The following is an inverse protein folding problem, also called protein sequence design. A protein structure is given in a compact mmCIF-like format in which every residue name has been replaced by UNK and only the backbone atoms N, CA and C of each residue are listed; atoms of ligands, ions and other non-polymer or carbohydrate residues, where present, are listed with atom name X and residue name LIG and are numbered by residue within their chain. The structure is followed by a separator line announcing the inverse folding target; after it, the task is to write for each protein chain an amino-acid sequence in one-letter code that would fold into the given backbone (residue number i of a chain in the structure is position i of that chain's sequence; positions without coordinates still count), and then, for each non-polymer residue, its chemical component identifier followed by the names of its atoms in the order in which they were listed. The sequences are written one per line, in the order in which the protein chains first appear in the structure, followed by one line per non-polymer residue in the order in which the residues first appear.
data_IF_356297424087
#
_entry.id   IF_356297424087
#
_cell.length_a   1.000
_cell.length_b   1.000
_cell.length_c   1.000
_cell.angle_alpha   90.00
_cell.angle_beta   90.00
_cell.angle_gamma   90.00
#
_symmetry.space_group_name_H-M   'P 1'
#
loop_
_entity.id
_entity.type
_entity.pdbx_description
1 polymer ?
#
# COMPACT_ATOMS: atom_id res chain seq x y z
N UNK A 1 1.04 20.13 -25.17
CA UNK A 1 0.16 20.88 -24.34
C UNK A 1 -0.21 19.92 -22.86
N UNK A 2 0.35 20.19 -21.57
CA UNK A 2 0.12 19.20 -20.72
C UNK A 2 -0.97 18.85 -20.59
N UNK A 3 -0.92 17.18 -20.16
CA UNK A 3 -2.04 16.38 -20.09
C UNK A 3 -2.11 16.25 -18.22
N UNK A 4 -2.49 17.47 -17.99
CA UNK A 4 -2.51 17.52 -16.71
C UNK A 4 -4.04 17.94 -15.71
N UNK A 5 -4.14 17.86 -14.65
CA UNK A 5 -5.44 18.53 -13.77
C UNK A 5 -5.62 19.72 -14.20
N UNK A 6 -6.68 20.00 -15.26
CA UNK A 6 -7.00 20.82 -15.50
C UNK A 6 -7.82 22.44 -14.48
N UNK A 7 -8.48 21.42 -13.59
CA UNK A 7 -9.04 22.30 -12.57
C UNK A 7 -9.36 21.50 -11.68
N UNK A 8 -10.08 22.15 -10.33
CA UNK A 8 -10.31 21.05 -9.27
C UNK A 8 -11.66 22.13 -8.72
N UNK A 9 -13.03 21.86 -8.54
CA UNK A 9 -13.81 21.72 -7.84
C UNK A 9 -13.84 21.07 -6.54
N UNK A 10 -14.10 21.80 -5.67
CA UNK A 10 -13.89 21.02 -4.00
C UNK A 10 -15.65 21.19 -3.76
N UNK A 11 -16.86 20.49 -3.73
CA UNK A 11 -18.04 20.62 -2.81
C UNK A 11 -18.59 19.42 -2.32
N UNK A 12 -19.05 20.14 -1.09
CA UNK A 12 -20.15 19.53 -0.42
C UNK A 12 -21.23 18.94 -1.21
N UNK A 13 -21.32 17.10 -1.25
CA UNK A 13 -22.44 16.42 -2.46
C UNK A 13 -23.16 15.65 -1.37
N UNK A 14 -24.23 15.20 -2.13
CA UNK A 14 -24.85 13.87 -1.94
C UNK A 14 -24.94 13.01 -2.67
N UNK A 15 -24.40 11.52 -2.35
CA UNK A 15 -23.51 10.75 -3.74
C UNK A 15 -24.89 10.13 -3.32
N UNK A 16 -24.98 8.91 -4.58
CA UNK A 16 -25.74 7.45 -4.15
C UNK A 16 -24.52 6.60 -4.82
N UNK A 17 -24.27 5.68 -3.61
CA UNK A 17 -22.86 5.10 -4.24
C UNK A 17 -23.69 4.39 -4.04
N UNK A 18 -22.90 2.58 -5.27
CA UNK A 18 -23.11 1.41 -5.43
C UNK A 18 -21.61 0.73 -4.63
N UNK A 19 -21.85 -0.42 -4.03
CA UNK A 19 -20.47 -0.79 -3.64
C UNK A 19 -20.08 -2.07 -4.35
N UNK A 20 -19.01 -2.03 -5.27
CA UNK A 20 -18.65 -3.04 -6.24
C UNK A 20 -17.31 -3.36 -5.21
N UNK A 21 -16.61 -5.04 -5.69
CA UNK A 21 -15.57 -5.76 -4.93
C UNK A 21 -14.39 -5.13 -6.41
N UNK A 22 -13.19 -5.32 -6.24
CA UNK A 22 -12.07 -5.26 -7.52
C UNK A 22 -12.66 -6.37 -8.31
N UNK A 23 -12.62 -7.67 -7.89
CA UNK A 23 -12.75 -8.80 -9.29
C UNK A 23 -14.55 -8.53 -9.45
N UNK A 24 -15.59 -8.14 -9.13
CA UNK A 24 -16.06 -7.49 -10.09
C UNK A 24 -16.48 -6.18 -11.14
N UNK A 25 -15.48 -5.86 -10.70
CA UNK A 25 -15.01 -4.45 -11.78
C UNK A 25 -14.30 -4.52 -12.80
N UNK A 26 -13.60 -5.77 -12.24
CA UNK A 26 -12.00 -5.88 -13.34
C UNK A 26 -12.86 -6.81 -14.15
N UNK A 27 -13.90 -7.45 -14.04
CA UNK A 27 -14.92 -8.66 -15.42
C UNK A 27 -15.57 -7.01 -16.18
N UNK A 28 -15.73 -6.09 -16.26
CA UNK A 28 -16.80 -5.30 -16.22
C UNK A 28 -16.09 -3.74 -16.65
N UNK A 29 -14.68 -4.01 -16.88
CA UNK A 29 -13.94 -2.51 -17.24
C UNK A 29 -13.60 -1.99 -18.75
N UNK A 30 -14.47 -3.45 -19.86
CA UNK A 30 -14.93 -2.47 -20.91
C UNK A 30 -16.06 -1.59 -20.90
N UNK A 31 -17.19 -1.81 -19.60
CA UNK A 31 -18.50 -1.17 -19.19
C UNK A 31 -18.13 0.43 -19.23
N UNK A 32 -18.80 1.01 -19.46
CA UNK A 32 -19.05 2.50 -18.71
C UNK A 32 -19.75 2.57 -17.63
N UNK A 33 -19.32 3.34 -16.80
CA UNK A 33 -18.35 4.28 -16.69
C UNK A 33 -17.02 3.49 -16.29
N UNK A 34 -16.56 2.51 -16.52
CA UNK A 34 -15.35 1.91 -15.65
C UNK A 34 -13.92 2.09 -16.95
N UNK A 35 -14.67 1.89 -18.25
CA UNK A 35 -13.45 1.90 -19.70
C UNK A 35 -13.18 3.82 -19.53
N UNK A 36 -14.25 4.81 -19.29
CA UNK A 36 -13.44 5.53 -18.98
C UNK A 36 -12.76 6.01 -18.13
N UNK A 37 -13.01 5.05 -16.60
CA UNK A 37 -11.98 5.74 -15.57
C UNK A 37 -10.75 4.92 -16.18
N UNK A 38 -10.91 4.29 -16.75
CA UNK A 38 -9.34 3.41 -16.19
C UNK A 38 -8.45 3.62 -17.49
N UNK A 39 -8.88 4.45 -18.87
CA UNK A 39 -8.26 5.00 -19.70
C UNK A 39 -7.83 6.52 -18.60
N UNK A 40 -8.31 7.06 -17.97
CA UNK A 40 -8.04 8.23 -17.09
C UNK A 40 -7.20 7.57 -16.50
N UNK A 41 -6.73 6.70 -15.65
CA UNK A 41 -5.99 6.56 -14.76
C UNK A 41 -4.93 5.99 -15.48
N UNK A 42 -5.09 5.13 -16.46
CA UNK A 42 -4.01 5.20 -17.17
C UNK A 42 -2.62 5.98 -17.59
N UNK A 43 -3.62 7.31 -18.38
CA UNK A 43 -3.10 8.34 -19.30
C UNK A 43 -2.37 9.30 -18.13
N UNK A 44 -2.92 9.41 -16.59
CA UNK A 44 -2.28 9.67 -15.14
C UNK A 44 -1.03 9.22 -14.78
N UNK A 45 -1.05 7.83 -14.63
CA UNK A 45 -0.06 6.50 -14.41
C UNK A 45 1.06 7.16 -15.55
N UNK A 46 0.73 6.76 -16.97
CA UNK A 46 2.23 7.11 -17.79
C UNK A 46 2.61 8.31 -17.31
N UNK A 47 1.95 9.66 -17.12
CA UNK A 47 2.29 10.78 -17.24
C UNK A 47 2.98 11.09 -15.66
N UNK A 48 3.02 10.35 -14.83
CA UNK A 48 3.54 10.08 -13.02
C UNK A 48 4.98 9.22 -13.78
N UNK A 49 4.47 8.23 -14.32
CA UNK A 49 6.01 7.19 -14.64
C UNK A 49 6.83 8.58 -15.03
N UNK A 50 6.85 9.42 -16.49
CA UNK A 50 7.51 10.16 -17.19
C UNK A 50 7.75 11.39 -16.49
N UNK A 51 7.56 11.51 -15.00
CA UNK A 51 8.10 11.78 -14.14
C UNK A 51 8.44 11.60 -12.91
N UNK A 52 9.36 10.16 -13.20
CA UNK A 52 10.27 9.35 -12.35
C UNK A 52 9.17 8.90 -11.32
N UNK A 53 7.60 8.65 -11.45
CA UNK A 53 7.25 7.51 -10.20
C UNK A 53 7.64 6.59 -10.43
N UNK A 54 7.67 5.79 -9.03
CA UNK A 54 8.70 4.29 -8.98
C UNK A 54 7.15 3.46 -9.07
N UNK A 55 7.00 2.36 -9.69
CA UNK A 55 6.23 1.25 -9.37
C UNK A 55 6.95 -0.18 -8.41
N UNK A 56 6.02 -0.23 -7.63
CA UNK A 56 6.90 -1.49 -7.08
C UNK A 56 5.58 -2.58 -6.99
N UNK A 57 5.64 -3.59 -6.94
CA UNK A 57 4.42 -4.63 -7.26
C UNK A 57 4.69 -5.42 -6.55
N UNK A 58 4.98 -5.76 -5.28
CA UNK A 58 5.24 -6.61 -4.37
C UNK A 58 4.14 -7.60 -4.20
N UNK A 59 4.05 -8.90 -3.84
CA UNK A 59 2.90 -9.57 -3.63
C UNK A 59 2.58 -9.31 -2.40
N UNK A 60 0.99 -9.21 -2.20
CA UNK A 60 0.49 -9.04 -0.89
C UNK A 60 -0.42 -9.57 -1.01
N UNK A 61 -1.09 -9.65 0.33
CA UNK A 61 -2.10 -10.50 0.85
C UNK A 61 -2.79 -10.13 1.59
N UNK A 62 -4.54 -10.62 1.61
CA UNK A 62 -6.22 -10.51 2.27
C UNK A 62 -5.31 -11.51 3.53
N UNK A 63 -5.78 -10.47 4.87
CA UNK A 63 -5.65 -11.63 6.16
C UNK A 63 -7.22 -11.41 6.35
N UNK A 64 -8.24 -12.56 6.72
CA UNK A 64 -9.25 -12.78 7.63
C UNK A 64 -9.27 -13.88 8.29
N UNK A 65 -10.02 -13.04 9.70
CA UNK A 65 -10.06 -14.23 10.69
C UNK A 65 -12.07 -14.48 10.70
N UNK A 66 -12.23 -15.99 10.44
CA UNK A 66 -13.38 -15.71 10.41
C UNK A 66 -13.70 -17.04 12.06
N UNK A 67 -14.53 -16.26 12.99
CA UNK A 67 -15.12 -16.48 14.26
C UNK A 67 -16.42 -17.97 13.51
N UNK A 68 -16.42 -18.87 13.38
CA UNK A 68 -17.54 -19.54 14.17
C UNK A 68 -19.23 -18.96 15.13
N UNK A 69 -20.24 -19.33 14.44
CA UNK A 69 -21.16 -18.61 15.24
C UNK A 69 -21.09 -19.28 16.57
N UNK A 70 -21.58 -18.91 17.95
CA UNK A 70 -21.90 -18.84 19.10
C UNK A 70 -23.25 -20.08 19.01
N UNK A 71 -23.34 -21.55 18.57
CA UNK A 71 -24.29 -22.76 18.70
C UNK A 71 -23.31 -24.04 19.64
N UNK A 72 -23.70 -23.59 20.76
CA UNK A 72 -23.45 -24.78 21.99
C UNK A 72 -21.63 -24.66 22.66
N UNK A 73 -22.13 -24.63 23.62
CA UNK A 73 -20.66 -24.60 25.07
C UNK A 73 -20.22 -26.32 24.41
N UNK A 74 -18.87 -26.02 24.11
CA UNK A 74 -17.98 -27.69 24.07
C UNK A 74 -17.04 -27.03 24.80
N UNK A 75 -16.35 -27.63 25.77
CA UNK A 75 -15.07 -26.66 26.03
C UNK A 75 -13.94 -27.42 25.14
N UNK A 76 -12.93 -26.34 24.91
CA UNK A 76 -12.08 -26.92 23.80
C UNK A 76 -12.33 -25.15 22.75
N UNK A 77 -11.01 -24.52 22.43
CA UNK A 77 -10.81 -23.80 22.41
C UNK A 77 -10.95 -24.04 20.53
N UNK A 78 -12.67 -22.93 20.07
CA UNK A 78 -12.89 -22.99 18.99
C UNK A 78 -11.88 -21.98 18.02
N UNK A 79 -10.86 -22.31 17.55
CA UNK A 79 -10.19 -21.75 16.63
C UNK A 79 -10.51 -21.30 15.73
N UNK A 80 -10.88 -19.51 15.40
CA UNK A 80 -11.50 -18.98 14.18
C UNK A 80 -10.41 -19.40 13.22
N UNK A 81 -11.13 -19.87 12.06
CA UNK A 81 -10.17 -20.05 10.67
C UNK A 81 -9.31 -18.65 10.01
N UNK A 82 -8.24 -18.97 10.06
CA UNK A 82 -7.99 -17.46 9.14
C UNK A 82 -7.10 -18.35 7.68
N UNK A 83 -7.84 -17.25 6.82
CA UNK A 83 -8.23 -17.02 5.50
C UNK A 83 -6.67 -16.26 5.33
N UNK A 84 -5.68 -16.47 4.31
CA UNK A 84 -4.99 -15.53 3.87
C UNK A 84 -4.88 -16.13 2.67
N UNK A 85 -5.14 -14.89 1.37
CA UNK A 85 -5.50 -14.90 0.31
C UNK A 85 -4.67 -13.59 -0.80
N UNK A 86 -3.69 -14.58 -1.24
CA UNK A 86 -3.14 -13.37 -2.77
C UNK A 86 -4.28 -12.46 -3.14
N UNK A 87 -3.16 -11.21 -3.06
CA UNK A 87 -3.83 -10.04 -3.43
C UNK A 87 -3.88 -10.04 -5.36
N UNK A 88 -4.39 -10.27 -6.44
CA UNK A 88 -3.64 -10.16 -7.60
C UNK A 88 -3.68 -9.02 -8.25
N UNK A 89 -2.58 -8.54 -8.59
CA UNK A 89 -2.73 -7.68 -9.69
C UNK A 89 -3.82 -7.22 -10.69
N UNK A 90 -4.96 -6.73 -10.26
CA UNK A 90 -6.13 -6.34 -10.61
C UNK A 90 -5.99 -4.58 -11.41
N UNK A 91 -6.39 -4.37 -12.80
CA UNK A 91 -6.54 -3.22 -13.24
C UNK A 91 -7.36 -2.41 -12.68
N UNK A 92 -8.47 -2.77 -11.88
CA UNK A 92 -9.83 -2.12 -11.19
C UNK A 92 -9.11 -1.28 -10.32
N UNK A 93 -7.74 -1.81 -9.33
CA UNK A 93 -6.98 -1.76 -8.55
C UNK A 93 -6.31 -0.25 -8.71
N UNK A 94 -5.76 -0.59 -9.71
CA UNK A 94 -4.90 0.24 -10.66
C UNK A 94 -5.66 1.49 -10.72
N UNK A 95 -7.00 1.57 -11.14
CA UNK A 95 -7.68 2.45 -11.57
C UNK A 95 -7.99 3.09 -10.07
N UNK A 96 -8.33 2.47 -9.07
CA UNK A 96 -9.22 3.52 -7.79
C UNK A 96 -7.65 3.96 -7.14
N UNK A 97 -6.43 3.15 -7.33
CA UNK A 97 -5.36 3.70 -6.73
C UNK A 97 -4.78 4.85 -7.77
N UNK A 98 -5.12 5.15 -8.99
CA UNK A 98 -4.72 6.07 -9.48
C UNK A 98 -5.59 7.51 -9.15
N UNK A 99 -7.16 7.11 -8.95
CA UNK A 99 -7.94 8.00 -9.05
C UNK A 99 -7.68 9.12 -7.40
N UNK A 100 -7.19 7.97 -6.72
CA UNK A 100 -6.90 8.56 -4.75
C UNK A 100 -5.59 9.22 -5.44
N UNK A 101 -4.79 8.70 -6.36
CA UNK A 101 -3.52 9.86 -6.34
C UNK A 101 -3.91 11.11 -6.83
N UNK A 102 -4.54 10.88 -7.97
CA UNK A 102 -4.57 11.73 -8.55
C UNK A 102 -5.65 13.00 -7.84
N UNK A 103 -6.61 12.55 -7.12
CA UNK A 103 -7.58 13.65 -6.20
C UNK A 103 -6.02 14.12 -4.93
N UNK A 104 -5.32 13.65 -4.52
CA UNK A 104 -4.25 14.24 -3.67
C UNK A 104 -3.36 15.17 -4.28
N UNK A 105 -2.81 15.27 -5.32
CA UNK A 105 -2.32 15.80 -6.57
C UNK A 105 -3.27 17.55 -6.55
N UNK A 106 -4.23 16.97 -6.88
CA UNK A 106 -5.83 18.39 -7.36
C UNK A 106 -5.75 19.13 -5.69
N UNK A 107 -6.05 18.46 -5.15
CA UNK A 107 -6.02 19.09 -3.66
C UNK A 107 -4.82 19.67 -3.23
N UNK A 108 -3.87 18.73 -3.38
CA UNK A 108 -2.07 19.73 -2.85
C UNK A 108 -2.20 21.27 -3.61
N UNK A 109 -2.06 21.35 -5.18
CA UNK A 109 -2.55 22.53 -6.09
C UNK A 109 -3.57 22.95 -5.85
N UNK A 110 -4.33 23.01 -5.44
CA UNK A 110 -5.65 23.92 -4.88
C UNK A 110 -5.28 24.56 -3.54
N UNK A 111 -4.59 23.58 -3.05
CA UNK A 111 -4.47 24.51 -1.39
C UNK A 111 -3.26 25.77 -1.92
N UNK A 112 -1.88 25.02 -2.22
CA UNK A 112 -1.03 26.15 -2.80
C UNK A 112 -1.38 27.08 -3.56
N UNK A 113 -2.67 26.82 -4.42
CA UNK A 113 -2.58 28.29 -5.26
C UNK A 113 -3.61 28.86 -4.22
N UNK A 114 -4.43 28.83 -3.09
CA UNK A 114 -5.39 29.03 -2.53
C UNK A 114 -4.82 29.93 -0.82
N UNK A 115 -3.23 29.06 -0.68
CA UNK A 115 -2.52 29.46 0.25
C UNK A 115 -3.19 28.65 1.61
N UNK A 116 -3.85 28.13 1.29
CA UNK A 116 -4.39 26.62 2.59
C UNK A 116 -3.15 25.65 2.97
N UNK A 117 -2.83 25.94 4.44
CA UNK A 117 -1.81 25.04 4.48
C UNK A 117 -2.49 23.54 4.59
N UNK A 118 -1.68 22.72 4.33
CA UNK A 118 -2.23 21.41 4.75
C UNK A 118 -0.75 20.13 5.14
N UNK A 119 -1.39 19.04 5.67
CA UNK A 119 -0.29 18.13 6.08
C UNK A 119 0.23 17.49 4.46
N UNK A 120 0.68 18.07 3.77
CA UNK A 120 1.80 17.23 2.72
C UNK A 120 2.74 16.41 2.82
N UNK A 121 2.06 15.15 1.88
CA UNK A 121 2.97 13.88 2.04
C UNK A 121 4.12 14.02 1.21
N UNK A 122 5.47 13.95 1.53
CA UNK A 122 6.78 14.13 1.54
C UNK A 122 7.51 12.98 0.81
N UNK A 123 8.45 13.01 -0.25
CA UNK A 123 9.53 11.93 -0.21
C UNK A 123 10.86 12.71 -1.15
N UNK A 124 11.77 12.61 -0.83
CA UNK A 124 12.91 13.21 -1.52
C UNK A 124 13.15 12.43 -2.40
N UNK A 125 13.39 12.76 -3.67
CA UNK A 125 14.02 11.71 -4.70
C UNK A 125 14.80 10.85 -4.55
N UNK A 126 14.22 9.78 -5.33
CA UNK A 126 16.16 9.37 -5.31
C UNK A 126 16.71 9.00 -6.49
N UNK A 127 17.92 8.54 -6.74
CA UNK A 127 18.44 8.40 -7.51
C UNK A 127 17.54 8.19 -9.02
N UNK A 128 18.01 8.76 -10.00
CA UNK A 128 17.15 7.94 -11.47
C UNK A 128 17.36 6.53 -11.22
N UNK A 129 16.79 5.57 -11.54
CA UNK A 129 16.77 4.18 -11.75
C UNK A 129 15.99 3.49 -13.15
N UNK A 130 16.37 2.74 -13.49
CA UNK A 130 15.67 2.07 -14.63
C UNK A 130 14.40 1.20 -13.89
N UNK A 131 13.53 1.50 -14.53
CA UNK A 131 12.17 0.75 -14.25
C UNK A 131 12.33 -0.73 -13.89
N UNK A 132 12.08 -1.17 -12.46
CA UNK A 132 11.86 -2.39 -11.92
C UNK A 132 11.19 -3.22 -12.52
N UNK A 133 11.22 -4.38 -13.36
CA UNK A 133 10.30 -5.18 -14.48
C UNK A 133 9.68 -6.21 -13.36
N UNK A 134 11.30 -7.00 -12.71
CA UNK A 134 11.17 -8.32 -11.92
C UNK A 134 10.97 -7.42 -10.16
N UNK A 135 10.81 -8.98 -9.47
CA UNK A 135 10.28 -8.61 -8.03
C UNK A 135 12.07 -8.69 -7.33
N UNK A 136 13.01 -9.01 -7.69
CA UNK A 136 14.33 -8.58 -7.64
C UNK A 136 14.77 -7.45 -7.80
N UNK A 137 14.44 -6.73 -8.54
CA UNK A 137 14.60 -5.97 -8.81
C UNK A 137 13.91 -4.62 -8.13
N UNK A 138 12.25 -5.20 -8.07
CA UNK A 138 11.32 -3.97 -7.26
C UNK A 138 11.86 -4.18 -5.69
N UNK A 139 12.25 -5.40 -4.98
CA UNK A 139 12.64 -5.64 -4.17
C UNK A 139 13.87 -5.00 -3.20
N UNK A 140 14.71 -4.60 -4.28
CA UNK A 140 16.22 -3.80 -4.58
C UNK A 140 15.64 -2.78 -4.42
N UNK A 141 15.14 -1.93 -5.35
CA UNK A 141 14.32 -0.72 -5.26
C UNK A 141 13.70 -0.04 -4.24
N UNK A 142 12.80 -0.68 -3.57
CA UNK A 142 12.20 -0.50 -2.40
C UNK A 142 13.31 -0.16 -1.23
N UNK A 143 14.36 -1.06 -0.95
CA UNK A 143 15.17 -0.84 -0.17
C UNK A 143 16.17 0.36 -0.20
N UNK A 144 15.86 1.09 -1.47
CA UNK A 144 16.66 2.42 -1.82
C UNK A 144 16.00 3.71 -1.21
N UNK A 145 14.77 3.60 -1.44
CA UNK A 145 14.13 5.01 -1.14
C UNK A 145 13.82 5.09 0.00
N UNK A 146 13.66 6.53 -0.25
CA UNK A 146 13.75 7.14 1.17
C UNK A 146 11.98 7.35 1.95
N UNK A 147 11.78 7.13 3.06
CA UNK A 147 10.48 7.09 3.58
C UNK A 147 9.60 8.30 3.17
N UNK A 148 8.36 8.09 3.23
CA UNK A 148 7.59 9.33 3.02
C UNK A 148 7.04 10.16 4.53
N UNK A 149 7.53 11.76 4.62
CA UNK A 149 7.48 12.01 5.79
C UNK A 149 6.02 13.25 5.35
N UNK A 150 5.37 13.46 6.31
CA UNK A 150 4.72 14.85 6.33
C UNK A 150 5.17 15.86 6.86
N UNK A 151 4.87 16.95 6.07
CA UNK A 151 5.63 18.46 6.21
C UNK A 151 4.12 19.15 6.70
N UNK A 152 4.47 20.69 6.83
CA UNK A 152 3.33 21.88 6.41
C UNK A 152 3.74 22.43 5.56
N UNK A 153 4.62 22.14 4.63
CA UNK A 153 5.15 23.12 3.82
C UNK A 153 4.93 22.28 2.47
N UNK A 154 4.19 22.29 1.22
CA UNK A 154 4.84 21.24 -0.26
C UNK A 154 6.35 21.06 -0.46
N UNK A 155 6.38 19.97 -0.87
CA UNK A 155 7.45 19.26 -1.46
C UNK A 155 7.13 17.97 -2.33
N UNK A 156 7.96 17.89 -2.99
CA UNK A 156 8.06 16.45 -3.86
C UNK A 156 7.88 15.19 -3.52
N UNK A 157 7.09 14.28 -3.79
CA UNK A 157 6.86 13.27 -3.33
C UNK A 157 7.19 11.93 -4.74
N UNK A 158 9.19 12.05 -4.80
CA UNK A 158 9.40 11.19 -5.57
C UNK A 158 8.64 9.95 -5.85
N UNK A 159 8.22 8.88 -4.73
CA UNK A 159 7.90 7.56 -5.57
C UNK A 159 6.83 7.82 -6.07
N UNK A 160 5.90 8.77 -6.49
CA UNK A 160 4.80 9.43 -7.30
C UNK A 160 4.89 9.91 -8.18
N UNK A 161 6.08 10.71 -8.30
CA UNK A 161 6.80 11.72 -9.65
C UNK A 161 5.47 13.07 -9.18
N UNK A 162 5.76 13.39 -8.47
CA UNK A 162 4.73 14.24 -8.00
C UNK A 162 5.38 15.31 -7.65
N UNK A 163 5.51 16.97 -8.07
CA UNK A 163 5.79 17.91 -7.38
C UNK A 163 4.94 18.77 -5.62
N UNK A 164 4.20 18.07 -5.51
CA UNK A 164 3.05 18.25 -4.18
C UNK A 164 2.00 16.81 -4.46
N UNK A 165 1.89 16.76 -2.86
CA UNK A 165 0.84 15.53 -2.59
C UNK A 165 0.25 15.71 -1.35
N UNK A 166 -1.06 15.61 -1.49
CA UNK A 166 -1.53 15.52 -0.16
C UNK A 166 -2.61 14.65 -0.05
N UNK A 167 -2.68 13.55 1.12
CA UNK A 167 -3.45 12.51 1.42
C UNK A 167 -4.73 12.93 1.80
N UNK A 168 -6.30 12.64 0.99
CA UNK A 168 -7.22 13.42 1.20
C UNK A 168 -8.66 11.88 1.70
N UNK A 169 -8.26 10.73 0.97
CA UNK A 169 -9.36 9.88 0.30
C UNK A 169 -9.50 9.05 1.60
N UNK A 170 -9.20 8.65 2.50
CA UNK A 170 -9.06 8.14 3.75
C UNK A 170 -9.59 8.64 5.11
N UNK A 171 -10.39 10.03 5.32
CA UNK A 171 -10.47 10.67 6.70
C UNK A 171 -11.08 9.91 7.36
N UNK A 172 -11.64 8.64 7.47
CA UNK A 172 -12.48 7.65 8.40
C UNK A 172 -11.02 7.10 9.12
N UNK A 173 -9.94 7.28 8.54
CA UNK A 173 -9.23 6.14 9.09
C UNK A 173 -7.54 6.47 9.07
N UNK A 174 -7.25 7.30 8.34
CA UNK A 174 -6.07 8.73 8.94
C UNK A 174 -6.66 10.07 8.93
N UNK A 175 -5.54 10.24 10.03
CA UNK A 175 -6.15 11.23 10.29
C UNK A 175 -5.61 12.67 9.55
N UNK A 176 -4.50 12.48 9.30
CA UNK A 176 -4.05 13.51 8.17
C UNK A 176 -4.78 13.74 7.19
N UNK A 177 -5.63 13.29 6.42
CA UNK A 177 -6.71 12.62 5.95
C UNK A 177 -7.91 13.97 5.92
N UNK A 178 -8.15 13.28 7.80
CA UNK A 178 -9.51 13.87 8.73
C UNK A 178 -8.81 15.81 8.79
N UNK A 179 -7.74 16.16 8.88
CA UNK A 179 -6.86 17.66 8.69
C UNK A 179 -7.12 18.26 7.50
N UNK A 180 -7.03 17.34 6.27
CA UNK A 180 -6.90 18.00 5.04
C UNK A 180 -8.79 18.59 4.40
N UNK A 181 -9.65 17.58 5.70
CA UNK A 181 -10.77 17.87 5.32
C UNK A 181 -10.91 18.63 6.21
N UNK A 182 -10.79 19.05 7.10
CA UNK A 182 -11.53 20.23 8.15
C UNK A 182 -10.62 21.36 6.84
N UNK A 183 -9.37 21.79 6.91
CA UNK A 183 -9.17 23.08 6.06
C UNK A 183 -10.03 23.01 4.85
N UNK A 184 -10.14 22.20 4.38
CA UNK A 184 -11.14 22.55 2.95
C UNK A 184 -12.39 22.77 3.57
N UNK A 185 -13.07 22.23 4.49
CA UNK A 185 -14.33 22.73 4.99
C UNK A 185 -14.50 24.55 5.36
N UNK A 186 -13.08 24.72 6.18
CA UNK A 186 -13.02 25.43 7.13
C UNK A 186 -13.08 26.96 5.82
N UNK A 187 -12.12 26.79 4.70
CA UNK A 187 -12.01 27.39 3.30
C UNK A 187 -13.38 27.99 2.72
N UNK A 188 -14.11 26.81 2.65
CA UNK A 188 -15.50 26.68 1.39
C UNK A 188 -16.59 27.45 2.59
N UNK A 189 -16.48 27.54 4.18
CA UNK A 189 -17.33 28.74 4.89
C UNK A 189 -16.86 29.76 4.81
N UNK A 190 -15.66 30.13 4.72
CA UNK A 190 -14.73 31.38 4.91
C UNK A 190 -14.21 31.38 6.38
N UNK A 191 -14.32 30.42 7.35
CA UNK A 191 -14.08 29.82 8.51
C UNK A 191 -12.32 30.46 8.71
N UNK A 192 -11.51 30.69 9.97
CA UNK A 192 -10.35 30.86 9.75
C UNK A 192 -9.77 29.39 9.33
N UNK A 193 -8.57 29.50 8.43
CA UNK A 193 -7.75 28.29 8.75
C UNK A 193 -6.51 27.94 9.35
N UNK A 194 -5.87 26.85 9.69
CA UNK A 194 -5.31 26.60 10.55
C UNK A 194 -3.27 27.03 9.31
N UNK A 195 -3.15 27.95 10.41
CA UNK A 195 -1.41 28.38 9.56
C UNK A 195 -0.98 27.04 9.47
N UNK A 196 0.18 27.39 9.06
CA UNK A 196 1.57 26.45 8.96
C UNK A 196 2.11 25.93 10.35
N UNK A 197 2.07 26.69 11.38
CA UNK A 197 2.44 26.15 12.54
C UNK A 197 1.80 25.74 13.21
N UNK A 198 0.39 25.83 13.62
CA UNK A 198 -0.70 24.87 13.80
C UNK A 198 -1.19 23.62 13.00
N UNK A 199 -0.84 23.82 11.69
CA UNK A 199 -0.60 22.70 10.74
C UNK A 199 0.90 21.25 10.97
N UNK A 200 1.69 22.18 11.08
CA UNK A 200 3.01 21.49 11.99
C UNK A 200 3.15 20.98 13.21
N UNK A 201 2.57 21.55 14.11
CA UNK A 201 2.01 20.73 15.65
C UNK A 201 0.84 19.83 15.04
N UNK A 202 0.04 19.68 14.25
CA UNK A 202 -0.60 18.41 13.45
C UNK A 202 0.30 17.02 12.79
N UNK A 203 1.22 17.68 12.32
CA UNK A 203 1.96 16.50 11.94
C UNK A 203 3.03 16.03 12.82
N UNK A 204 3.41 16.59 13.53
CA UNK A 204 4.10 16.20 14.61
C UNK A 204 3.01 15.29 15.55
N UNK A 205 1.83 15.54 16.13
CA UNK A 205 1.07 14.33 16.81
C UNK A 205 0.84 12.97 15.65
N UNK A 206 0.59 13.32 14.40
CA UNK A 206 0.70 12.21 13.46
C UNK A 206 2.44 11.32 13.56
N UNK A 207 3.27 12.27 13.49
CA UNK A 207 4.82 11.30 13.16
C UNK A 207 4.84 10.46 14.38
N UNK A 208 4.48 11.45 15.85
CA UNK A 208 4.88 10.56 17.28
C UNK A 208 4.43 9.51 17.07
N UNK A 209 3.00 8.78 16.52
CA UNK A 209 2.26 7.82 16.54
C UNK A 209 2.42 6.29 15.04
N UNK A 210 2.53 7.31 14.52
CA UNK A 210 2.89 6.50 13.03
C UNK A 210 3.54 5.18 12.72
N UNK A 211 4.65 5.80 13.23
CA UNK A 211 6.11 4.45 13.60
C UNK A 211 5.43 3.49 14.60
N UNK A 212 4.72 3.61 15.65
CA UNK A 212 4.29 2.06 16.17
C UNK A 212 3.29 1.39 15.36
N UNK A 213 1.95 2.45 15.38
CA UNK A 213 1.26 1.81 14.50
C UNK A 213 1.32 1.11 13.44
N UNK A 214 2.33 1.33 12.12
CA UNK A 214 2.73 0.49 11.34
C UNK A 214 3.47 -0.69 11.79
N UNK A 215 4.17 -0.86 13.40
CA UNK A 215 4.99 -2.01 13.66
C UNK A 215 3.91 -2.60 14.24
N UNK A 216 2.61 -2.73 14.79
CA UNK A 216 1.38 -2.98 15.33
C UNK A 216 0.88 -3.78 14.38
N UNK A 217 0.55 -3.16 12.93
CA UNK A 217 0.06 -3.77 11.96
C UNK A 217 1.00 -4.72 11.43
N UNK A 218 1.81 -4.92 11.40
CA UNK A 218 2.72 -5.85 10.89
C UNK A 218 3.01 -6.90 11.78
N UNK A 219 3.36 -6.67 12.87
CA UNK A 219 3.38 -7.71 14.16
C UNK A 219 2.09 -8.62 13.89
N UNK A 220 0.63 -8.29 13.80
CA UNK A 220 -0.69 -8.26 13.77
C UNK A 220 -0.54 -9.11 12.80
N UNK A 221 -0.18 -8.50 11.25
CA UNK A 221 -0.08 -9.60 10.04
C UNK A 221 0.66 -10.62 10.05
N UNK A 222 2.02 -10.46 10.46
CA UNK A 222 2.75 -11.79 10.93
C UNK A 222 2.18 -13.10 12.10
N UNK A 223 1.69 -12.44 12.68
CA UNK A 223 1.18 -13.54 13.82
C UNK A 223 0.11 -14.32 12.89
N UNK A 224 -0.74 -13.45 12.30
CA UNK A 224 -2.22 -13.94 11.58
C UNK A 224 -1.42 -15.36 10.68
N UNK A 225 -0.54 -14.81 10.02
CA UNK A 225 -0.03 -15.36 9.34
C UNK A 225 0.57 -16.68 9.26
N UNK A 226 1.46 -16.80 10.79
CA UNK A 226 2.09 -17.66 11.27
C UNK A 226 0.60 -18.69 12.00
N UNK A 227 -0.53 -17.93 12.68
CA UNK A 227 -1.67 -19.36 12.87
C UNK A 227 -2.06 -19.60 11.44
N UNK A 228 -2.44 -18.95 10.21
CA UNK A 228 -3.06 -19.61 8.83
C UNK A 228 -1.55 -21.01 8.93
N UNK A 229 -0.74 -20.63 8.90
CA UNK A 229 0.29 -22.06 8.72
C UNK A 229 0.39 -23.03 10.09
N UNK A 230 -0.22 -22.30 11.08
CA UNK A 230 -0.41 -23.81 12.17
C UNK A 230 -1.80 -24.23 11.65
N UNK A 231 -2.51 -23.89 11.30
CA UNK A 231 -3.86 -24.26 10.88
C UNK A 231 -3.69 -25.23 9.72
N UNK A 232 -2.13 -25.07 8.75
CA UNK A 232 -2.01 -25.89 7.65
C UNK A 232 -0.65 -26.50 7.69
N UNK A 233 -0.26 -27.56 8.54
CA UNK A 233 0.89 -27.80 8.60
C UNK A 233 1.68 -28.60 7.67
N UNK A 234 0.90 -29.02 6.68
CA UNK A 234 1.06 -29.50 5.05
C UNK A 234 1.45 -28.67 4.17
N UNK A 235 1.58 -27.10 4.24
CA UNK A 235 1.30 -26.14 3.49
C UNK A 235 2.30 -26.28 2.40
N UNK A 236 2.66 -26.39 0.83
CA UNK A 236 3.72 -26.36 0.36
C UNK A 236 3.17 -24.99 -0.36
N UNK A 237 4.32 -23.79 -1.11
CA UNK A 237 3.96 -23.32 -2.15
C UNK A 237 5.28 -23.11 -2.80
N UNK A 238 5.50 -21.71 -3.38
CA UNK A 238 6.74 -21.05 -3.96
C UNK A 238 7.54 -20.26 -3.39
N UNK A 239 8.89 -20.20 -3.08
CA UNK A 239 9.56 -18.62 -3.11
C UNK A 239 10.37 -17.88 -4.31
N UNK A 240 10.48 -17.04 -4.14
CA UNK A 240 11.15 -16.02 -5.26
C UNK A 240 12.23 -15.86 -5.49
N UNK A 241 13.45 -15.86 -5.57
CA UNK A 241 14.86 -15.37 -5.24
C UNK A 241 14.75 -13.72 -5.37
N UNK A 242 14.62 -13.08 -3.99
CA UNK A 242 14.82 -11.78 -4.45
C UNK A 242 16.57 -10.93 -3.69
N UNK A 243 17.13 -11.59 -3.01
CA UNK A 243 18.11 -11.33 -2.58
C UNK A 243 19.38 -12.36 -2.75
N UNK A 244 20.37 -11.93 -2.49
CA UNK A 244 21.10 -12.88 -2.52
C UNK A 244 23.04 -12.46 -1.87
N UNK A 245 23.22 -13.57 -1.04
CA UNK A 245 24.49 -13.29 -0.27
C UNK A 245 25.33 -14.28 -0.29
N UNK A 246 25.81 -14.63 -1.52
CA UNK A 246 27.00 -15.96 -1.03
C UNK A 246 25.99 -17.37 -1.21
N UNK A 247 26.12 -18.56 -0.26
CA UNK A 247 25.02 -19.31 -0.54
C UNK A 247 24.15 -19.36 0.71
N UNK A 248 22.99 -18.14 0.79
CA UNK A 248 22.08 -17.54 1.26
C UNK A 248 21.48 -16.34 0.87
N UNK A 249 20.20 -16.80 0.64
CA UNK A 249 19.50 -15.75 0.32
C UNK A 249 17.95 -15.54 0.60
N UNK A 250 18.00 -13.93 0.28
CA UNK A 250 15.86 -13.91 0.65
C UNK A 250 14.95 -14.37 -0.54
N UNK A 251 13.95 -15.06 0.05
CA UNK A 251 12.58 -15.82 -0.85
C UNK A 251 11.94 -14.23 -0.06
N UNK A 252 10.98 -14.46 -1.35
CA UNK A 252 9.59 -13.49 -1.06
C UNK A 252 8.45 -15.22 -1.39
N UNK A 253 7.87 -15.07 -0.60
CA UNK A 253 6.80 -16.07 -0.77
C UNK A 253 5.75 -15.49 -1.22
N UNK A 254 4.93 -15.43 -2.36
CA UNK A 254 4.25 -14.65 -3.03
C UNK A 254 2.82 -14.98 -2.72
N UNK A 255 2.02 -15.93 -2.13
CA UNK A 255 0.83 -16.75 -1.27
C UNK A 255 0.67 -16.68 -0.10
N UNK A 256 1.60 -16.22 0.58
CA UNK A 256 1.89 -15.29 2.11
C UNK A 256 2.21 -13.73 2.25
N UNK A 257 2.61 -13.37 1.20
CA UNK A 257 3.21 -11.92 1.15
C UNK A 257 4.00 -11.97 2.59
N UNK A 258 4.75 -12.61 2.39
CA UNK A 258 6.04 -13.12 3.11
C UNK A 258 7.77 -13.31 2.82
N UNK A 259 8.39 -12.58 3.10
CA UNK A 259 10.24 -12.40 3.10
C UNK A 259 10.40 -13.94 4.47
N UNK A 260 11.71 -14.95 3.27
CA UNK A 260 11.72 -15.58 4.07
C UNK A 260 13.31 -15.79 3.94
N UNK A 261 14.53 -15.83 4.85
CA UNK A 261 15.78 -16.29 4.91
C UNK A 261 15.91 -17.65 4.29
N UNK A 262 16.40 -18.51 3.70
CA UNK A 262 17.19 -19.71 2.73
C UNK A 262 18.60 -19.66 2.30
N UNK A 263 19.23 -20.90 2.68
CA UNK A 263 20.14 -21.60 2.35
C UNK A 263 19.82 -21.79 0.42
N UNK A 264 20.65 -21.13 -0.34
CA UNK A 264 20.44 -21.48 -1.83
C UNK A 264 21.52 -21.94 -2.43
N UNK A 265 21.32 -22.85 -3.21
CA UNK A 265 22.10 -23.45 -4.18
C UNK A 265 23.24 -22.08 -4.51
N UNK A 266 24.78 -22.20 -4.99
CA UNK A 266 25.61 -21.45 -5.44
C UNK A 266 24.98 -20.57 -6.95
N UNK A 267 24.31 -21.21 -7.77
CA UNK A 267 24.42 -21.22 -9.28
C UNK A 267 22.97 -20.41 -9.04
N UNK A 268 22.26 -20.35 -8.24
CA UNK A 268 20.65 -20.31 -8.18
C UNK A 268 20.36 -18.55 -9.06
N UNK A 269 19.80 -18.05 -10.01
CA UNK A 269 19.56 -16.57 -10.41
C UNK A 269 18.66 -15.97 -9.64
N UNK A 270 18.46 -14.95 -9.33
CA UNK A 270 17.30 -13.75 -9.02
C UNK A 270 16.31 -13.67 -9.74
N UNK A 271 14.94 -14.46 -9.06
CA UNK A 271 13.93 -14.22 -9.79
C UNK A 271 13.67 -15.68 -10.01
N UNK A 272 14.42 -16.69 -9.28
CA UNK A 272 13.97 -18.05 -9.36
C UNK A 272 13.16 -18.60 -8.46
N UNK A 273 12.37 -19.50 -9.57
CA UNK A 273 11.55 -20.15 -8.43
C UNK A 273 11.87 -21.35 -7.76
N UNK A 274 11.88 -21.44 -6.27
CA UNK A 274 12.30 -22.34 -5.41
C UNK A 274 10.85 -22.62 -4.90
N UNK A 275 10.76 -24.30 -4.75
CA UNK A 275 9.65 -24.93 -4.25
C UNK A 275 9.87 -24.71 -2.25
N UNK A 276 9.18 -24.95 -1.55
CA UNK A 276 8.92 -24.67 -0.45
C UNK A 276 8.28 -25.32 0.17
N UNK A 277 8.71 -26.06 1.06
CA UNK A 277 7.50 -27.02 2.38
C UNK A 277 7.54 -26.04 3.81
N UNK A 278 6.49 -26.02 4.69
CA UNK A 278 6.52 -25.49 5.95
C UNK A 278 7.52 -26.25 6.58
N UNK A 279 8.71 -25.89 7.36
CA UNK A 279 9.33 -26.34 8.35
C UNK A 279 8.81 -26.37 9.70
N UNK A 280 8.85 -25.22 10.00
CA UNK A 280 8.19 -25.21 11.75
C UNK A 280 7.69 -23.49 11.56
N UNK A 281 6.87 -23.39 13.05
CA UNK A 281 6.35 -22.04 13.42
C UNK A 281 7.06 -21.49 14.94
N UNK A 282 7.66 -20.61 15.50
CA UNK A 282 7.42 -20.02 16.53
C UNK A 282 6.14 -18.79 16.22
N UNK A 283 5.26 -19.36 17.08
CA UNK A 283 4.35 -18.32 17.10
C UNK A 283 4.68 -16.78 17.94
N UNK A 284 5.09 -17.35 19.44
CA UNK A 284 5.34 -16.53 20.61
C UNK A 284 6.60 -15.49 19.84
N UNK A 285 7.66 -16.26 18.85
CA UNK A 285 8.68 -15.26 18.48
C UNK A 285 8.49 -14.80 17.12
N UNK A 286 7.16 -15.19 16.75
CA UNK A 286 6.62 -14.63 15.26
C UNK A 286 8.13 -14.79 14.29
N UNK A 287 8.02 -16.69 14.65
CA UNK A 287 9.16 -17.16 13.09
C UNK A 287 9.11 -17.81 12.79
N UNK A 288 9.11 -18.30 11.43
CA UNK A 288 8.77 -19.18 10.74
C UNK A 288 10.30 -19.86 9.71
N UNK A 289 10.16 -21.22 9.90
CA UNK A 289 11.19 -21.46 8.84
C UNK A 289 10.73 -22.58 7.49
N UNK A 290 10.79 -22.21 6.29
CA UNK A 290 10.48 -22.73 5.67
C UNK A 290 11.78 -23.65 5.21
N UNK A 291 11.46 -25.10 3.87
CA UNK A 291 12.72 -25.58 3.56
C UNK A 291 12.35 -26.12 1.92
N UNK A 292 13.75 -25.63 1.68
CA UNK A 292 13.10 -25.74 -0.05
C UNK A 292 13.48 -27.12 -0.34
N UNK A 293 12.95 -27.78 -1.32
CA UNK A 293 12.48 -28.89 -1.64
C UNK A 293 13.36 -28.90 -3.17
N UNK A 294 13.58 -30.13 -2.90
CA UNK A 294 14.27 -30.60 -4.49
C UNK A 294 13.84 -31.40 -5.35
#
# INVERSE_FOLDING_TARGET
RRRGIASLEVVPSWVRVTRLTYDEVETRLDEEPFATFLRLAQAYQARREAHGAVVIDLPEVSIKVRHGERQGQVQGVRQGQVIVRPLPPLWSRTLVEGAMIMTGEAVARFAIDRGISLPYATQEPGDPQDPAETWSEMFALRRTMKRSQYRSVPAPHGGLGLDAYAQVTSPLRRYGDLVVHQQLRAYLRGDRLLDEAEILARVGEIEAVIGAVRQVERLSNDHWKLVYLLQNPDWHGEGVVVERRGASGKLLIPDLGLETQAHLPEELPLDSLVPLALGWVDLPRLDVRFQAER
#
